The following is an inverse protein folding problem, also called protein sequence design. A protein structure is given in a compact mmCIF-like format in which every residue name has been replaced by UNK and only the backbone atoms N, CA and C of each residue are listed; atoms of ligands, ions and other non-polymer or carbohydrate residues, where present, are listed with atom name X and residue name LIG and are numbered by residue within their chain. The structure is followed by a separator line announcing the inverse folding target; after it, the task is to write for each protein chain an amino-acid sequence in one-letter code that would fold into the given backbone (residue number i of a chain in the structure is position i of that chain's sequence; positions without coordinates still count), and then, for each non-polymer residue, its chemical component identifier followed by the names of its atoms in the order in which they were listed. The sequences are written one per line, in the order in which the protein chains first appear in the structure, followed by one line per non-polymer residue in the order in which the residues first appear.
data_IF_533901063438
#
_entry.id   IF_533901063438
#
_cell.length_a   1.000
_cell.length_b   1.000
_cell.length_c   1.000
_cell.angle_alpha   90.00
_cell.angle_beta   90.00
_cell.angle_gamma   90.00
#
_symmetry.space_group_name_H-M   'P 1'
#
loop_
_entity.id
_entity.type
_entity.pdbx_description
1 polymer ?
#
# COMPACT_ATOMS: atom_id res chain seq x y z
N UNK A 1 15.06 5.20 -0.86
CA UNK A 1 14.15 4.95 -2.21
C UNK A 1 12.67 5.86 -1.03
N UNK A 2 13.10 7.04 -1.92
CA UNK A 2 11.98 7.70 -1.91
C UNK A 2 11.01 9.05 -2.89
N UNK A 3 11.75 8.72 -4.26
CA UNK A 3 11.45 9.68 -5.24
C UNK A 3 10.30 9.10 -5.67
N UNK A 4 9.06 7.64 -5.51
CA UNK A 4 7.78 7.56 -5.93
C UNK A 4 6.97 8.03 -4.99
N UNK A 5 7.36 8.37 -4.27
CA UNK A 5 6.00 8.57 -3.13
C UNK A 5 6.33 10.18 -2.94
N UNK A 6 7.02 11.17 -3.62
CA UNK A 6 7.70 12.52 -3.60
C UNK A 6 7.44 13.31 -4.80
N UNK A 7 7.12 12.18 -5.99
CA UNK A 7 6.36 13.09 -7.34
C UNK A 7 4.77 12.98 -7.02
N UNK A 8 4.44 14.11 -8.06
CA UNK A 8 3.25 14.65 -7.91
C UNK A 8 2.10 13.90 -8.74
N UNK A 9 1.17 13.24 -8.04
CA UNK A 9 0.70 12.00 -8.20
C UNK A 9 -0.02 11.94 -9.91
N UNK A 10 -0.16 13.05 -10.68
CA UNK A 10 -0.14 13.69 -11.99
C UNK A 10 0.20 13.19 -12.84
N UNK A 11 2.16 13.23 -12.24
CA UNK A 11 3.45 12.97 -13.16
C UNK A 11 3.91 11.53 -13.15
N UNK A 12 3.32 11.08 -12.07
CA UNK A 12 3.11 9.43 -12.42
C UNK A 12 2.86 8.87 -12.69
N UNK A 13 1.10 9.11 -12.92
CA UNK A 13 0.10 8.78 -13.60
C UNK A 13 0.39 9.02 -14.85
N UNK A 14 0.50 10.24 -15.60
CA UNK A 14 1.32 10.38 -17.06
C UNK A 14 2.59 9.22 -17.59
N UNK A 15 3.49 9.48 -16.38
CA UNK A 15 4.51 8.58 -16.97
C UNK A 15 4.10 6.92 -17.69
N UNK A 16 3.46 6.39 -16.03
CA UNK A 16 2.94 5.15 -16.59
C UNK A 16 1.80 4.74 -17.58
N UNK A 17 1.02 5.77 -18.12
CA UNK A 17 0.35 5.65 -18.91
C UNK A 17 0.75 5.89 -19.74
N UNK A 18 2.06 6.67 -20.19
CA UNK A 18 2.88 6.56 -21.61
C UNK A 18 3.65 5.07 -21.97
N UNK A 19 4.54 4.53 -20.00
CA UNK A 19 4.85 3.27 -20.40
C UNK A 19 4.45 2.29 -20.74
N UNK A 20 2.76 2.36 -20.18
CA UNK A 20 1.85 1.06 -20.24
C UNK A 20 1.56 1.27 -21.84
N UNK A 21 1.08 2.36 -22.44
CA UNK A 21 0.44 2.55 -23.98
C UNK A 21 1.64 2.17 -25.06
N UNK A 22 3.30 3.11 -25.04
CA UNK A 22 3.95 3.66 -25.95
C UNK A 22 4.77 2.63 -25.74
N UNK A 23 5.26 2.22 -24.39
CA UNK A 23 6.35 1.46 -24.45
C UNK A 23 6.60 -0.09 -24.65
N UNK A 24 5.19 -0.63 -23.88
CA UNK A 24 5.18 -1.77 -23.77
C UNK A 24 3.89 -2.25 -24.46
N UNK A 25 3.24 -1.39 -25.09
CA UNK A 25 1.70 -1.51 -26.50
C UNK A 25 0.83 -2.66 -25.29
N UNK A 26 0.36 -1.92 -24.41
CA UNK A 26 -0.64 -2.92 -23.55
C UNK A 26 -1.81 -2.02 -23.07
N UNK A 27 -3.03 -2.26 -23.49
CA UNK A 27 -4.02 -1.37 -23.49
C UNK A 27 -4.05 -1.00 -21.76
N UNK A 28 -4.84 -0.47 -21.59
CA UNK A 28 -5.09 -0.30 -20.33
C UNK A 28 -6.39 -1.19 -19.78
N UNK A 29 -6.34 -1.24 -18.44
CA UNK A 29 -7.14 -2.13 -17.45
C UNK A 29 -7.18 -1.94 -16.58
N UNK A 30 -7.81 -2.93 -15.41
CA UNK A 30 -7.54 -2.80 -14.27
C UNK A 30 -6.32 -3.26 -13.50
N UNK A 31 -5.58 -4.29 -14.86
CA UNK A 31 -4.35 -4.67 -14.44
C UNK A 31 -3.44 -3.64 -13.95
N UNK A 32 -3.36 -2.78 -15.11
CA UNK A 32 -2.21 -1.63 -15.21
C UNK A 32 -2.77 -0.73 -13.82
N UNK A 33 -3.52 -0.50 -13.87
CA UNK A 33 -4.00 0.38 -12.31
C UNK A 33 -3.30 -0.56 -10.80
N UNK A 34 -3.43 -2.30 -11.23
CA UNK A 34 -3.08 -2.82 -9.81
C UNK A 34 -1.66 -2.35 -9.88
N UNK A 35 -0.99 -3.05 -11.07
CA UNK A 35 0.44 -2.46 -11.02
C UNK A 35 1.39 -0.81 -11.18
N UNK A 36 0.36 0.12 -11.55
CA UNK A 36 0.42 0.90 -10.76
C UNK A 36 0.79 1.50 -9.46
N UNK A 37 -0.21 1.10 -9.20
CA UNK A 37 -0.51 0.87 -7.40
C UNK A 37 0.55 0.58 -6.64
N UNK A 38 1.06 -0.58 -6.95
CA UNK A 38 2.19 -1.77 -6.51
C UNK A 38 3.31 -0.63 -6.66
N UNK A 39 4.11 0.04 -7.65
CA UNK A 39 4.81 1.05 -7.56
C UNK A 39 5.19 1.97 -6.62
N UNK A 40 4.26 2.35 -5.70
CA UNK A 40 3.86 3.30 -4.41
C UNK A 40 3.93 2.27 -3.05
N UNK A 41 3.22 1.59 -3.17
CA UNK A 41 2.83 0.68 -2.21
C UNK A 41 4.11 -0.21 -1.80
N UNK A 42 4.95 -0.79 -2.69
CA UNK A 42 6.06 -1.75 -2.45
C UNK A 42 6.89 -0.43 -1.64
N UNK A 43 6.95 0.86 -2.34
CA UNK A 43 8.25 1.77 -1.43
C UNK A 43 7.70 1.95 0.07
N UNK A 44 6.68 1.96 0.29
CA UNK A 44 5.80 2.25 1.32
C UNK A 44 6.13 1.37 2.31
N UNK A 45 5.83 0.27 2.02
CA UNK A 45 6.07 -1.35 2.67
C UNK A 45 7.70 -1.36 3.25
N UNK A 46 8.53 -1.05 2.04
CA UNK A 46 9.63 -1.35 1.72
C UNK A 46 10.46 -0.52 3.06
N UNK A 47 10.31 1.22 2.46
CA UNK A 47 10.85 2.44 3.99
C UNK A 47 10.39 1.77 5.66
N UNK A 48 9.24 1.27 5.57
CA UNK A 48 8.52 0.76 6.51
C UNK A 48 9.50 0.03 7.41
N UNK A 49 9.93 -1.16 6.18
CA UNK A 49 10.45 -2.48 6.84
C UNK A 49 12.20 -2.26 7.36
N UNK A 50 12.58 -1.10 6.35
CA UNK A 50 14.25 -0.31 6.48
C UNK A 50 14.20 0.52 7.60
N UNK A 51 13.33 1.07 7.49
CA UNK A 51 13.52 1.81 9.18
C UNK A 51 13.02 0.85 10.50
N UNK A 52 12.35 -0.09 10.23
CA UNK A 52 12.42 -1.08 11.50
C UNK A 52 13.74 -1.86 11.81
N UNK A 53 14.42 -2.47 10.34
CA UNK A 53 15.35 -3.11 10.61
C UNK A 53 16.89 -2.28 10.92
N UNK A 54 17.26 -0.93 10.50
CA UNK A 54 18.18 -0.11 11.35
C UNK A 54 17.67 0.35 12.71
N UNK A 55 16.47 -0.03 13.46
CA UNK A 55 16.05 0.56 15.06
C UNK A 55 16.50 -1.32 15.70
N UNK A 56 16.50 -2.35 15.04
CA UNK A 56 16.66 -3.24 15.36
C UNK A 56 18.43 -3.55 16.06
N UNK A 57 19.36 -2.94 14.97
CA UNK A 57 20.71 -3.63 14.85
C UNK A 57 21.17 -4.62 14.58
N UNK A 58 22.25 -5.30 14.82
CA UNK A 58 22.70 -6.80 14.16
C UNK A 58 23.16 -7.52 15.19
N UNK A 59 22.64 -7.41 16.97
CA UNK A 59 23.01 -7.99 17.73
C UNK A 59 22.24 -9.15 17.87
N UNK A 60 20.91 -9.40 17.69
CA UNK A 60 20.46 -10.70 17.27
C UNK A 60 21.00 -11.86 16.36
N UNK A 61 21.41 -11.11 15.20
CA UNK A 61 21.72 -11.98 14.13
C UNK A 61 23.08 -12.47 14.48
N UNK A 62 23.93 -11.90 14.91
CA UNK A 62 25.51 -12.08 15.19
C UNK A 62 25.16 -13.28 16.14
N UNK A 63 24.50 -12.70 17.35
CA UNK A 63 24.45 -14.18 18.34
C UNK A 63 23.67 -15.04 17.78
N UNK A 64 22.82 -15.36 16.99
CA UNK A 64 22.35 -16.58 16.45
C UNK A 64 23.47 -16.86 15.34
N UNK A 65 24.51 -16.27 14.81
CA UNK A 65 25.51 -17.02 13.86
C UNK A 65 26.29 -17.47 14.49
N UNK A 66 27.08 -17.18 15.93
CA UNK A 66 27.58 -17.82 17.26
C UNK A 66 27.24 -18.94 17.89
N UNK A 67 25.58 -18.86 17.47
CA UNK A 67 25.18 -20.38 18.32
C UNK A 67 25.29 -21.23 16.86
N UNK A 68 25.62 -20.87 16.14
CA UNK A 68 25.94 -21.97 14.64
C UNK A 68 24.65 -21.67 14.09
N UNK A 69 23.96 -21.16 13.70
CA UNK A 69 22.46 -21.23 13.65
C UNK A 69 22.87 -20.40 11.77
N UNK A 70 22.36 -21.44 10.59
CA UNK A 70 21.81 -20.81 8.82
C UNK A 70 21.46 -19.60 8.85
N UNK A 71 21.97 -19.03 7.86
CA UNK A 71 21.12 -17.79 7.42
C UNK A 71 19.58 -17.24 7.38
N UNK A 72 19.20 -18.64 6.94
CA UNK A 72 17.61 -19.04 6.78
C UNK A 72 17.18 -19.25 8.05
N UNK A 73 17.72 -19.86 8.89
CA UNK A 73 17.23 -20.25 10.48
C UNK A 73 16.96 -19.32 11.23
N UNK A 74 18.21 -17.79 10.98
CA UNK A 74 18.09 -16.50 11.92
C UNK A 74 17.17 -15.66 10.90
N UNK A 75 17.32 -15.80 9.64
CA UNK A 75 15.64 -15.06 9.17
C UNK A 75 14.46 -15.33 9.40
N UNK A 76 14.10 -16.91 9.83
CA UNK A 76 12.89 -17.36 9.85
C UNK A 76 12.60 -16.98 11.46
N UNK A 77 13.47 -17.92 12.47
CA UNK A 77 13.46 -17.16 13.63
C UNK A 77 13.61 -15.97 13.93
N UNK A 78 14.25 -14.96 13.82
CA UNK A 78 14.44 -13.82 14.79
C UNK A 78 14.41 -12.74 14.01
N UNK A 79 14.90 -12.65 12.59
CA UNK A 79 14.48 -11.46 11.43
C UNK A 79 13.31 -11.09 11.63
N UNK A 80 12.65 -12.26 10.65
CA UNK A 80 11.53 -12.33 10.04
C UNK A 80 10.23 -11.84 11.15
N UNK A 81 10.15 -12.22 12.72
CA UNK A 81 9.39 -12.50 13.34
C UNK A 81 9.10 -10.66 14.39
N UNK A 82 10.42 -10.10 13.88
CA UNK A 82 10.75 -8.96 14.33
C UNK A 82 10.44 -7.50 13.31
N UNK A 83 10.51 -8.10 12.26
CA UNK A 83 9.87 -7.43 10.78
C UNK A 83 8.61 -7.80 10.83
N UNK A 84 7.94 -8.29 11.55
CA UNK A 84 5.94 -8.93 11.02
C UNK A 84 5.44 -7.58 10.93
N UNK A 85 5.85 -6.58 12.07
CA UNK A 85 5.03 -5.41 12.51
C UNK A 85 5.18 -4.17 11.68
N UNK A 86 6.08 -4.08 11.51
CA UNK A 86 6.87 -3.10 10.71
C UNK A 86 6.45 -3.51 8.58
N UNK A 87 6.48 -4.67 8.90
CA UNK A 87 5.17 -5.23 7.42
C UNK A 87 4.04 -4.91 7.48
N UNK A 88 3.44 -5.33 8.69
CA UNK A 88 1.97 -5.41 8.76
C UNK A 88 1.62 -3.16 8.67
N UNK A 89 2.49 -2.50 9.78
CA UNK A 89 1.71 -1.62 8.92
C UNK A 89 2.29 -0.57 7.85
N UNK A 90 3.43 -0.80 7.28
CA UNK A 90 3.75 -0.67 5.78
C UNK A 90 2.62 -1.09 5.11
N UNK A 91 2.05 -2.38 5.17
CA UNK A 91 0.84 -2.63 4.67
C UNK A 91 -0.41 -2.05 4.90
N UNK A 92 -0.66 -1.78 5.71
CA UNK A 92 -1.60 -0.77 6.19
C UNK A 92 -2.10 0.47 5.69
N UNK A 93 -0.63 1.10 5.47
CA UNK A 93 -0.19 2.47 4.92
C UNK A 93 -0.27 2.43 3.49
N UNK A 94 0.08 0.95 2.79
CA UNK A 94 0.02 1.29 1.65
C UNK A 94 -1.04 1.07 1.03
N UNK A 95 -2.03 -0.29 1.70
CA UNK A 95 -3.75 -0.32 1.34
C UNK A 95 -4.62 1.16 1.49
N UNK A 96 -4.04 1.86 2.23
CA UNK A 96 -5.08 3.30 2.82
C UNK A 96 -4.37 4.52 1.59
N UNK A 97 -3.09 4.29 1.02
CA UNK A 97 -2.60 5.11 0.00
C UNK A 97 -3.59 4.67 -1.35
N UNK A 98 -3.50 3.70 -1.49
CA UNK A 98 -4.33 2.75 -2.81
C UNK A 98 -5.28 3.00 -3.07
N UNK A 99 -6.50 2.86 -1.30
CA UNK A 99 -7.77 3.01 -1.52
C UNK A 99 -8.60 4.05 -1.86
N UNK A 100 -7.85 5.62 -1.16
CA UNK A 100 -8.26 6.66 -1.72
C UNK A 100 -7.42 7.50 -3.17
N UNK A 101 -6.74 6.28 -3.79
CA UNK A 101 -5.79 6.85 -4.56
C UNK A 101 -6.64 7.34 -6.27
N UNK A 102 -6.82 8.50 -6.75
CA UNK A 102 -7.66 8.99 -7.90
C UNK A 102 -6.55 9.36 -8.99
N UNK A 103 -6.01 10.20 -8.68
CA UNK A 103 -5.06 11.04 -9.46
C UNK A 103 -4.54 9.78 -11.03
N UNK A 104 -3.59 8.78 -10.05
CA UNK A 104 -2.65 7.74 -11.15
C UNK A 104 -4.15 6.29 -11.66
N UNK A 105 -4.20 6.42 -10.42
CA UNK A 105 -5.48 5.72 -11.04
C UNK A 105 -6.52 6.25 -12.17
N UNK A 106 -6.50 7.76 -12.52
CA UNK A 106 -7.38 8.10 -13.88
C UNK A 106 -6.62 7.84 -14.88
N UNK A 107 -5.22 8.00 -14.90
CA UNK A 107 -4.29 7.97 -15.90
C UNK A 107 -4.31 6.43 -16.44
N UNK A 108 -4.26 5.72 -15.47
CA UNK A 108 -4.03 4.18 -15.63
C UNK A 108 -5.33 3.37 -15.81
N UNK A 109 -6.44 3.58 -15.97
CA UNK A 109 -7.19 2.83 -15.80
C UNK A 109 -7.89 2.94 -17.02
N UNK A 110 -8.48 1.30 -17.47
CA UNK A 110 -9.25 1.02 -19.11
C UNK A 110 -9.99 1.73 -19.12
N UNK A 111 -10.83 1.86 -20.65
CA UNK A 111 -12.28 2.08 -20.99
C UNK A 111 -13.00 0.86 -20.18
N UNK A 112 -14.16 1.52 -20.05
CA UNK A 112 -15.24 0.15 -19.25
C UNK A 112 -14.72 -0.17 -17.56
N UNK A 113 -14.12 0.13 -16.60
CA UNK A 113 -13.50 0.24 -16.01
C UNK A 113 -13.70 1.86 -15.01
N UNK A 114 -14.48 1.57 -14.10
CA UNK A 114 -14.47 2.70 -13.14
C UNK A 114 -14.22 2.19 -11.54
N UNK A 115 -12.88 2.46 -10.63
CA UNK A 115 -13.18 3.04 -9.32
C UNK A 115 -13.69 3.59 -8.36
N UNK A 116 -14.34 3.16 -7.65
CA UNK A 116 -15.42 3.86 -6.30
C UNK A 116 -14.81 4.95 -5.67
N UNK A 117 -13.32 5.43 -5.41
CA UNK A 117 -13.18 7.19 -5.75
C UNK A 117 -13.45 7.55 -7.02
N UNK A 118 -12.90 7.37 -8.03
CA UNK A 118 -13.41 7.75 -9.48
C UNK A 118 -15.06 8.23 -9.59
N UNK A 119 -15.73 7.37 -8.88
CA UNK A 119 -17.26 7.24 -9.47
C UNK A 119 -17.70 8.45 -8.63
N UNK A 120 -16.97 8.27 -7.13
CA UNK A 120 -17.43 9.37 -6.16
C UNK A 120 -17.31 10.58 -6.75
N UNK A 121 -16.19 11.05 -7.01
CA UNK A 121 -15.69 11.97 -7.95
C UNK A 121 -16.19 12.77 -9.13
N UNK A 122 -16.59 11.69 -10.54
CA UNK A 122 -17.68 11.91 -11.48
C UNK A 122 -19.52 12.37 -10.80
N UNK A 123 -19.61 11.84 -9.71
CA UNK A 123 -21.30 12.18 -9.31
C UNK A 123 -21.41 12.73 -8.14
N UNK A 124 -20.28 13.07 -7.51
CA UNK A 124 -20.41 13.99 -6.16
C UNK A 124 -21.22 15.50 -6.50
N UNK A 125 -21.29 15.95 -7.62
CA UNK A 125 -21.18 17.40 -7.77
C UNK A 125 -22.97 16.80 -8.72
N UNK A 126 -23.29 16.03 -9.48
CA UNK A 126 -24.71 15.53 -9.72
C UNK A 126 -25.53 15.58 -8.59
N UNK A 127 -26.63 16.66 -8.97
CA UNK A 127 -27.67 16.83 -7.89
C UNK A 127 -28.52 15.14 -7.60
N UNK A 128 -28.99 14.49 -8.59
CA UNK A 128 -29.57 13.16 -8.72
C UNK A 128 -28.99 12.52 -8.39
N UNK A 129 -27.44 12.12 -7.71
CA UNK A 129 -26.50 11.52 -7.29
C UNK A 129 -25.89 11.35 -6.46
N UNK A 130 -26.18 12.57 -5.78
CA UNK A 130 -25.86 12.62 -4.13
C UNK A 130 -26.50 12.14 -3.58
N UNK A 131 -27.13 10.90 -3.41
CA UNK A 131 -27.78 10.89 -2.32
C UNK A 131 -27.26 9.17 -2.34
N UNK A 132 -27.02 8.61 -3.50
CA UNK A 132 -26.19 7.37 -3.94
C UNK A 132 -25.12 7.30 -3.38
N UNK A 133 -24.23 9.09 -3.76
CA UNK A 133 -22.88 8.77 -3.68
C UNK A 133 -22.67 8.46 -1.59
N UNK A 134 -23.75 9.96 -1.01
CA UNK A 134 -23.57 9.83 0.42
C UNK A 134 -23.42 8.08 0.71
N UNK A 135 -24.47 7.44 0.56
CA UNK A 135 -24.27 6.13 0.83
C UNK A 135 -23.20 5.46 0.63
N UNK A 136 -22.77 5.82 -1.00
CA UNK A 136 -21.20 4.73 -1.02
C UNK A 136 -20.32 5.32 -0.03
N UNK A 137 -20.19 6.66 0.06
CA UNK A 137 -19.43 7.19 0.97
C UNK A 137 -18.96 6.77 2.71
N UNK A 138 -20.83 6.55 2.80
CA UNK A 138 -20.48 6.22 4.09
C UNK A 138 -20.30 3.88 4.44
N UNK A 139 -20.79 3.92 3.33
CA UNK A 139 -20.12 2.16 3.30
C UNK A 139 -19.04 2.04 3.27
N UNK A 140 -18.03 3.05 2.05
CA UNK A 140 -16.38 3.45 2.77
C UNK A 140 -15.46 3.45 3.75
N UNK A 141 -16.45 4.33 4.60
CA UNK A 141 -16.07 4.34 5.68
C UNK A 141 -15.98 3.34 6.51
N UNK A 142 -17.50 2.70 6.78
CA UNK A 142 -18.03 1.61 7.64
C UNK A 142 -16.32 -0.05 6.88
N UNK A 143 -16.78 0.38 5.97
CA UNK A 143 -15.62 -1.23 5.34
C UNK A 143 -14.21 -0.43 5.61
N UNK A 144 -13.37 0.43 5.83
CA UNK A 144 -12.27 1.23 5.98
C UNK A 144 -11.78 0.90 7.45
N UNK A 145 -13.27 0.56 8.27
CA UNK A 145 -12.71 0.70 10.04
C UNK A 145 -12.16 -0.70 10.27
N UNK A 146 -12.61 -1.87 9.14
CA UNK A 146 -12.10 -3.12 9.39
C UNK A 146 -11.10 -3.72 9.89
N UNK A 147 -10.19 -3.25 8.66
CA UNK A 147 -8.78 -3.22 8.56
C UNK A 147 -7.52 -2.25 9.61
N UNK A 148 -8.53 -1.22 9.81
CA UNK A 148 -8.07 -0.02 10.92
C UNK A 148 -7.83 -0.94 12.33
N UNK A 149 -9.16 -1.48 12.26
CA UNK A 149 -9.24 -2.47 13.55
C UNK A 149 -8.42 -3.18 13.94
N UNK A 150 -8.28 -4.17 12.78
CA UNK A 150 -7.33 -5.41 12.68
C UNK A 150 -5.92 -4.46 12.98
N UNK A 151 -5.06 -3.53 12.71
CA UNK A 151 -4.57 -2.89 12.72
C UNK A 151 -4.06 -2.31 14.50
N UNK A 152 -4.76 -1.93 14.95
CA UNK A 152 -4.64 -1.70 15.79
C UNK A 152 -4.95 -2.77 16.72
N UNK A 153 -5.40 -3.94 16.78
CA UNK A 153 -5.12 -5.30 17.63
C UNK A 153 -4.16 -5.71 17.49
N UNK A 154 -3.68 -5.82 16.27
CA UNK A 154 -2.09 -6.27 15.80
C UNK A 154 -1.01 -5.30 16.35
N UNK A 155 -0.87 -4.43 16.61
CA UNK A 155 -0.33 -3.60 16.90
C UNK A 155 -0.35 -3.30 18.37
N UNK A 156 -1.75 -3.16 19.20
CA UNK A 156 -1.86 -3.53 20.59
C UNK A 156 -0.95 -4.55 20.89
N UNK A 157 -1.08 -5.82 20.61
CA UNK A 157 -0.55 -6.92 21.56
C UNK A 157 0.64 -6.81 21.43
N UNK A 158 1.61 -6.07 20.69
CA UNK A 158 2.99 -6.25 21.07
C UNK A 158 3.38 -5.27 22.48
N UNK A 159 2.87 -4.32 22.67
CA UNK A 159 3.43 -3.76 23.59
C UNK A 159 2.74 -4.68 25.22
N UNK A 160 2.11 -5.08 25.08
CA UNK A 160 1.82 -6.18 26.37
C UNK A 160 2.92 -6.88 26.56
N UNK A 161 3.73 -7.73 25.56
CA UNK A 161 4.66 -8.68 25.54
C UNK A 161 6.04 -8.09 25.97
N UNK A 162 6.03 -6.59 26.19
CA UNK A 162 7.45 -5.81 26.90
C UNK A 162 7.13 -5.25 28.10
#
# INVERSE_FOLDING_TARGET
MILPIALPGIITGIALNNFFRTIMGVPLSIWTVVIAHATFCIVTVFNNVIARLRRLGTNFEDASADLGAGLWTTFRLITFPQLRSALFAGGLLAFALSFDEIIVTTFTVGSGVTTLPIFILNNMFRPNQAPIVSVIAVVLVLISIVPIYIAQRVAGAEKTLR
#
